data_IF_113823621597
#
_entry.id   IF_113823621597
#
_cell.length_a   1.000
_cell.length_b   1.000
_cell.length_c   1.000
_cell.angle_alpha   90.00
_cell.angle_beta   90.00
_cell.angle_gamma   90.00
#
_symmetry.space_group_name_H-M   'P 1'
#
loop_
_entity.id
_entity.type
_entity.pdbx_description
1 polymer ?
#
# COMPACT_ATOMS: atom_id res chain seq x y z
N UNK A 1 -2.30 -0.39 24.64
CA UNK A 1 -2.73 0.85 23.75
C UNK A 1 -4.11 0.89 23.50
N UNK A 2 -4.30 1.99 23.25
CA UNK A 2 -6.33 2.50 22.71
C UNK A 2 -6.35 1.91 21.65
N UNK A 3 -7.44 1.39 21.09
CA UNK A 3 -7.91 0.61 20.10
C UNK A 3 -7.94 1.85 18.85
N UNK A 4 -7.70 1.08 17.63
CA UNK A 4 -7.62 1.54 16.67
C UNK A 4 -8.85 2.29 15.99
N UNK A 5 -9.21 3.40 15.30
CA UNK A 5 -10.24 3.13 14.70
C UNK A 5 -10.43 2.79 13.26
N UNK A 6 -11.98 2.63 13.30
CA UNK A 6 -12.14 1.90 12.56
C UNK A 6 -13.10 3.19 11.31
N UNK A 7 -12.58 3.01 10.35
CA UNK A 7 -12.93 4.31 9.19
C UNK A 7 -13.83 3.82 8.41
N UNK A 8 -14.76 4.00 7.75
CA UNK A 8 -15.61 3.96 6.29
C UNK A 8 -14.30 3.78 5.30
N UNK A 9 -14.17 2.43 4.58
CA UNK A 9 -13.60 2.97 3.47
C UNK A 9 -14.30 3.18 1.65
N UNK A 10 -14.09 4.48 1.92
CA UNK A 10 -14.67 5.48 0.78
C UNK A 10 -15.95 5.34 1.22
N UNK A 11 -16.97 5.47 -0.69
CA UNK A 11 -18.35 4.84 -0.62
C UNK A 11 -18.83 3.14 -0.20
N UNK A 12 -18.42 2.74 -0.09
CA UNK A 12 -18.48 1.29 0.43
C UNK A 12 -19.20 0.77 1.48
N UNK A 13 -19.68 -0.31 1.85
CA UNK A 13 -20.21 -0.90 3.10
C UNK A 13 -19.39 -0.87 4.01
N UNK A 14 -17.98 -1.56 3.83
CA UNK A 14 -16.91 -1.60 4.19
C UNK A 14 -16.51 -0.77 5.58
N UNK A 15 -15.69 -1.28 6.32
CA UNK A 15 -14.81 -0.52 7.77
C UNK A 15 -13.99 -0.78 7.65
N UNK A 16 -12.68 -0.51 7.87
CA UNK A 16 -11.38 -0.89 7.98
C UNK A 16 -10.82 -0.18 9.12
N UNK A 17 -9.52 -0.67 9.97
CA UNK A 17 -9.13 -0.30 10.83
C UNK A 17 -8.13 0.87 9.87
N UNK A 18 -7.76 2.10 10.99
CA UNK A 18 -7.07 2.86 10.78
C UNK A 18 -5.79 2.34 10.45
N UNK A 19 -5.14 1.52 10.80
CA UNK A 19 -3.97 0.72 10.42
C UNK A 19 -3.97 -1.06 9.68
N UNK A 20 -3.49 -1.12 8.70
CA UNK A 20 -3.31 -2.12 7.64
C UNK A 20 -1.90 -2.68 8.19
N UNK A 21 -1.78 -4.22 8.44
CA UNK A 21 -0.73 -4.70 8.29
C UNK A 21 -0.37 -5.60 7.04
N UNK A 22 0.75 -4.51 5.96
CA UNK A 22 1.64 -5.13 4.61
C UNK A 22 2.41 -6.30 4.91
N UNK A 23 2.03 -7.78 4.54
CA UNK A 23 2.33 -8.64 3.88
C UNK A 23 3.96 -9.04 3.02
N UNK A 24 4.18 -7.76 2.58
CA UNK A 24 5.11 -7.79 1.17
C UNK A 24 6.75 -8.14 1.69
N UNK A 25 7.17 -8.68 3.05
CA UNK A 25 8.08 -9.50 3.23
C UNK A 25 8.04 -10.41 3.48
N UNK A 26 6.72 -11.26 3.66
CA UNK A 26 6.45 -12.56 4.06
C UNK A 26 6.99 -13.67 3.42
N UNK A 27 8.16 -14.26 3.63
CA UNK A 27 8.62 -15.27 2.68
C UNK A 27 9.95 -15.16 1.90
N UNK A 28 10.62 -13.35 2.08
CA UNK A 28 11.22 -13.29 1.86
C UNK A 28 12.42 -12.99 2.94
N UNK A 29 11.84 -11.51 3.49
CA UNK A 29 13.03 -11.48 4.47
C UNK A 29 12.32 -11.92 5.99
N UNK A 30 10.97 -11.91 5.95
CA UNK A 30 10.36 -12.76 7.17
C UNK A 30 9.84 -14.37 6.96
N UNK A 31 10.54 -15.14 8.22
CA UNK A 31 9.90 -16.55 8.08
C UNK A 31 8.55 -16.93 8.36
N UNK A 32 7.61 -17.61 8.02
CA UNK A 32 6.65 -18.33 8.22
C UNK A 32 6.23 -18.11 9.50
N UNK A 33 7.24 -18.63 10.67
CA UNK A 33 7.11 -18.48 12.04
C UNK A 33 6.75 -16.55 12.70
N UNK A 34 7.83 -16.04 12.12
CA UNK A 34 7.88 -14.68 12.42
C UNK A 34 6.48 -14.11 11.93
N UNK A 35 6.29 -14.44 10.64
CA UNK A 35 4.98 -13.70 9.91
C UNK A 35 3.43 -14.38 10.68
N UNK A 36 3.26 -15.84 11.35
CA UNK A 36 2.58 -15.72 11.96
C UNK A 36 2.24 -14.95 13.15
N UNK A 37 3.47 -14.60 13.92
CA UNK A 37 3.89 -14.38 15.28
C UNK A 37 2.73 -12.55 14.99
N UNK A 38 3.30 -12.09 13.77
CA UNK A 38 3.00 -10.68 13.49
C UNK A 38 1.91 -10.77 13.11
N UNK A 39 0.99 -11.80 12.36
CA UNK A 39 -0.65 -11.73 12.44
C UNK A 39 -0.93 -12.06 13.44
N UNK A 40 -0.49 -12.84 14.28
CA UNK A 40 -1.13 -13.05 15.45
C UNK A 40 -1.54 -11.69 16.55
N UNK A 41 -0.27 -11.27 16.64
CA UNK A 41 0.16 -9.63 17.47
C UNK A 41 -0.65 -8.18 16.70
N UNK A 42 -0.91 -8.28 15.84
CA UNK A 42 -1.61 -7.64 14.95
C UNK A 42 -3.19 -7.79 15.68
N UNK A 43 -3.72 -9.14 15.20
CA UNK A 43 -4.99 -9.14 15.44
C UNK A 43 -5.20 -9.01 17.03
N UNK A 44 -4.77 -9.49 17.90
CA UNK A 44 -4.45 -9.38 19.03
C UNK A 44 -4.34 -7.61 19.48
N UNK A 45 -4.07 -7.28 18.51
CA UNK A 45 -3.90 -5.61 18.76
C UNK A 45 -5.08 -4.54 18.55
N UNK A 46 -5.96 -5.62 18.13
CA UNK A 46 -7.50 -5.35 17.36
C UNK A 46 -7.33 -4.80 15.26
N UNK A 47 -6.50 -5.20 15.09
CA UNK A 47 -5.52 -5.14 13.56
C UNK A 47 -5.81 -6.22 13.01
N UNK A 48 -7.26 -6.30 12.25
CA UNK A 48 -8.04 -7.62 11.90
C UNK A 48 -8.07 -7.16 10.28
N UNK A 49 -7.11 -6.01 9.53
CA UNK A 49 -6.79 -5.89 8.12
C UNK A 49 -5.65 -5.90 7.88
N UNK A 50 -5.39 -6.89 6.72
CA UNK A 50 -4.24 -7.72 6.09
C UNK A 50 -4.27 -7.09 4.67
N UNK A 51 -3.00 -6.62 4.24
CA UNK A 51 -2.54 -6.59 2.70
C UNK A 51 -1.40 -7.24 2.24
N UNK A 52 -1.66 -7.81 1.30
CA UNK A 52 -0.90 -8.66 0.26
C UNK A 52 -1.31 -8.42 -0.90
N UNK A 53 -0.53 -9.18 -2.28
CA UNK A 53 -0.59 -9.54 -3.56
C UNK A 53 0.13 -10.28 -3.93
N UNK A 54 -1.05 -11.41 -5.18
CA UNK A 54 -0.15 -12.15 -5.71
C UNK A 54 1.41 -12.48 -5.92
N UNK A 55 2.09 -11.35 -6.28
CA UNK A 55 3.21 -10.97 -6.47
C UNK A 55 4.55 -10.80 -5.31
N UNK A 56 3.64 -10.83 -4.37
CA UNK A 56 4.82 -11.33 -3.06
C UNK A 56 5.32 -12.40 -2.78
N UNK A 57 6.62 -12.68 -2.32
CA UNK A 57 7.07 -11.37 -1.15
C UNK A 57 8.22 -10.31 -2.60
N UNK A 58 9.04 -9.27 -1.91
CA UNK A 58 9.40 -8.30 -2.49
C UNK A 58 10.49 -8.25 -1.95
N UNK A 59 11.60 -8.21 -2.53
CA UNK A 59 12.42 -8.24 -4.00
C UNK A 59 11.73 -9.38 -5.06
N UNK A 60 10.56 -9.55 -5.81
CA UNK A 60 9.90 -10.57 -6.84
C UNK A 60 10.62 -10.83 -7.10
N UNK A 61 11.12 -12.37 -6.87
CA UNK A 61 11.42 -13.68 -7.53
C UNK A 61 10.12 -14.47 -7.93
N UNK A 62 10.96 -15.26 -9.03
CA UNK A 62 9.59 -16.98 -9.55
C UNK A 62 9.81 -17.48 -8.32
N UNK A 63 10.96 -18.05 -7.35
CA UNK A 63 10.90 -18.74 -6.29
C UNK A 63 9.78 -18.11 -5.22
N UNK A 64 9.48 -17.12 -5.02
CA UNK A 64 8.98 -16.16 -3.94
C UNK A 64 7.69 -16.07 -4.26
N UNK A 65 7.19 -16.06 -5.47
CA UNK A 65 5.50 -15.74 -6.16
C UNK A 65 4.70 -16.57 -5.55
N UNK A 66 3.94 -15.43 -4.87
CA UNK A 66 2.61 -16.15 -4.04
C UNK A 66 3.16 -16.46 -2.71
N UNK A 67 4.55 -16.59 -2.24
CA UNK A 67 4.66 -17.16 -1.04
C UNK A 67 3.96 -15.92 0.07
N UNK A 68 3.97 -15.46 0.18
CA UNK A 68 3.23 -14.08 1.28
C UNK A 68 1.72 -14.42 0.93
N UNK A 69 0.94 -14.61 0.01
CA UNK A 69 -0.63 -14.85 0.37
C UNK A 69 -0.58 -16.85 0.62
N UNK A 70 0.27 -17.45 -0.02
CA UNK A 70 0.22 -18.95 0.87
C UNK A 70 0.89 -18.80 2.07
N UNK A 71 1.59 -18.11 3.13
CA UNK A 71 1.70 -18.00 4.13
C UNK A 71 0.80 -17.06 4.85
N UNK A 72 0.27 -16.29 4.77
CA UNK A 72 -1.46 -15.69 5.24
C UNK A 72 -2.44 -16.56 4.86
N UNK A 73 -2.48 -17.45 3.88
CA UNK A 73 -3.43 -18.45 4.29
C UNK A 73 -3.09 -19.61 4.89
N UNK A 74 -2.50 -20.05 5.21
CA UNK A 74 -1.85 -21.29 6.08
C UNK A 74 -2.62 -20.86 7.46
N UNK A 75 -2.35 -19.12 8.11
CA UNK A 75 -2.52 -18.58 8.99
C UNK A 75 -3.86 -18.07 9.00
N UNK A 76 -4.78 -17.79 7.99
CA UNK A 76 -6.04 -17.50 7.79
C UNK A 76 -7.06 -18.52 8.42
N UNK A 77 -6.68 -20.09 7.68
CA UNK A 77 -7.53 -21.20 8.30
C UNK A 77 -7.63 -21.73 9.05
N UNK A 78 -7.18 -20.70 10.19
CA UNK A 78 -6.75 -20.89 12.16
C UNK A 78 -7.90 -19.90 12.47
N UNK A 79 -8.38 -19.03 11.70
CA UNK A 79 -9.01 -17.78 12.37
C UNK A 79 -10.41 -17.98 11.68
N UNK A 80 -11.44 -17.14 12.29
CA UNK A 80 -12.90 -17.45 11.69
C UNK A 80 -12.80 -16.29 10.84
N UNK A 81 -12.62 -16.50 9.86
CA UNK A 81 -12.67 -15.66 8.26
C UNK A 81 -13.76 -14.67 8.41
N UNK A 82 -14.19 -14.36 8.82
CA UNK A 82 -15.49 -13.28 8.90
C UNK A 82 -14.79 -12.06 9.18
N UNK A 83 -13.93 -12.29 10.57
CA UNK A 83 -13.19 -11.91 11.50
C UNK A 83 -11.80 -10.86 10.76
N UNK A 84 -11.57 -11.31 10.18
CA UNK A 84 -10.58 -10.92 9.16
C UNK A 84 -11.04 -9.98 7.70
N UNK A 85 -10.16 -8.98 7.45
CA UNK A 85 -10.22 -8.71 6.30
C UNK A 85 -8.79 -8.70 5.41
N UNK A 86 -9.18 -9.28 4.37
CA UNK A 86 -8.24 -9.67 3.68
C UNK A 86 -8.02 -9.05 1.97
N UNK A 87 -6.96 -8.02 1.89
CA UNK A 87 -6.99 -7.44 0.62
C UNK A 87 -5.62 -8.24 -0.79
N UNK A 88 -5.67 -8.28 -1.61
CA UNK A 88 -4.72 -8.58 -2.34
C UNK A 88 -4.82 -7.86 -4.12
N UNK A 89 -4.19 -8.20 -4.41
CA UNK A 89 -3.73 -7.53 -5.73
C UNK A 89 -3.22 -8.46 -7.25
N UNK A 90 -4.04 -8.21 -8.09
CA UNK A 90 -3.55 -8.34 -9.49
C UNK A 90 -2.13 -7.61 -10.43
N UNK A 91 -1.17 -8.44 -10.25
CA UNK A 91 0.07 -7.52 -10.30
C UNK A 91 -0.76 -7.00 -12.38
N UNK A 92 0.38 -6.14 -12.97
CA UNK A 92 -0.05 -6.00 -14.15
C UNK A 92 1.33 -5.54 -14.69
N UNK A 93 0.99 -5.59 -16.39
CA UNK A 93 1.93 -5.39 -16.63
C UNK A 93 3.84 -4.72 -16.63
N UNK A 94 4.60 -4.96 -17.11
CA UNK A 94 5.71 -4.58 -16.86
C UNK A 94 6.63 -5.02 -15.70
N UNK A 95 8.16 -4.51 -15.47
CA UNK A 95 8.60 -4.71 -14.45
C UNK A 95 9.35 -6.83 -14.65
N UNK A 96 9.49 -7.42 -15.56
CA UNK A 96 10.08 -7.65 -15.69
C UNK A 96 10.10 -9.40 -14.92
N UNK A 97 8.15 -9.51 -14.71
CA UNK A 97 7.38 -10.60 -14.14
C UNK A 97 6.53 -11.62 -15.12
N UNK A 98 7.64 -11.73 -16.00
CA UNK A 98 7.28 -13.40 -16.87
C UNK A 98 7.13 -14.45 -16.57
N UNK A 99 7.20 -14.73 -15.32
CA UNK A 99 6.29 -15.87 -14.70
C UNK A 99 5.50 -15.71 -13.99
N UNK A 100 4.66 -14.81 -13.83
CA UNK A 100 3.50 -14.71 -13.74
C UNK A 100 2.31 -15.22 -14.45
N UNK A 101 1.99 -16.34 -13.77
CA UNK A 101 0.59 -16.69 -14.78
C UNK A 101 1.12 -17.38 -16.20
N UNK A 102 2.02 -18.14 -16.35
CA UNK A 102 2.80 -18.50 -17.57
C UNK A 102 3.02 -17.35 -18.83
N UNK A 103 3.34 -15.81 -18.12
CA UNK A 103 3.32 -15.24 -19.09
C UNK A 103 3.67 -13.98 -18.90
N UNK A 104 3.92 -12.86 -19.74
CA UNK A 104 3.74 -11.06 -19.23
C UNK A 104 2.54 -10.74 -18.74
N UNK A 105 2.39 -10.22 -17.55
CA UNK A 105 1.37 -9.91 -16.96
C UNK A 105 0.47 -8.59 -17.74
N UNK A 106 -1.35 -9.20 -17.50
CA UNK A 106 -1.81 -8.21 -18.42
C UNK A 106 -2.97 -7.79 -17.03
N UNK A 107 -3.88 -6.93 -17.53
CA UNK A 107 -5.40 -6.61 -17.03
C UNK A 107 -6.64 -6.38 -17.84
N UNK A 108 -5.83 -7.72 -18.66
CA UNK A 108 -7.47 -8.48 -19.39
C UNK A 108 -8.52 -9.41 -18.50
N UNK A 109 -9.59 -9.51 -18.97
CA UNK A 109 -10.32 -10.13 -18.03
C UNK A 109 -9.70 -11.33 -17.65
N UNK A 110 -8.88 -12.70 -19.05
CA UNK A 110 -8.43 -13.56 -18.57
C UNK A 110 -7.47 -13.83 -17.33
N UNK A 111 -6.32 -12.36 -17.63
CA UNK A 111 -5.34 -12.04 -16.65
C UNK A 111 -6.43 -12.05 -15.32
N UNK A 112 -6.92 -11.09 -14.77
CA UNK A 112 -7.97 -10.98 -13.79
C UNK A 112 -8.37 -11.92 -13.39
N UNK A 113 -8.67 -12.68 -13.71
CA UNK A 113 -9.60 -14.03 -13.27
C UNK A 113 -8.56 -14.81 -12.91
N UNK A 114 -7.63 -15.76 -13.74
CA UNK A 114 -6.50 -16.37 -13.30
C UNK A 114 -6.14 -15.64 -11.75
N UNK A 115 -5.47 -14.52 -12.05
CA UNK A 115 -4.75 -13.49 -10.85
C UNK A 115 -6.07 -14.21 -9.49
N UNK A 116 -7.18 -13.85 -9.37
CA UNK A 116 -8.01 -13.75 -8.44
C UNK A 116 -7.69 -15.38 -7.88
N UNK A 117 -8.36 -16.33 -9.25
CA UNK A 117 -8.61 -17.89 -8.69
C UNK A 117 -7.05 -18.27 -7.76
N UNK A 118 -5.66 -17.86 -8.52
CA UNK A 118 -4.72 -18.42 -7.95
C UNK A 118 -4.48 -18.03 -6.45
N UNK A 119 -4.96 -16.42 -6.24
CA UNK A 119 -4.86 -15.80 -4.73
C UNK A 119 -5.55 -16.94 -4.08
N UNK A 120 -7.45 -16.63 -4.03
CA UNK A 120 -8.06 -17.75 -3.37
C UNK A 120 -7.41 -19.09 -3.17
N UNK A 121 -6.73 -19.30 -4.26
CA UNK A 121 -5.85 -21.23 -3.69
C UNK A 121 -5.19 -21.13 -2.97
N UNK A 122 -4.18 -19.74 -3.07
CA UNK A 122 -2.97 -19.60 -1.95
C UNK A 122 -3.23 -18.96 -1.08
N UNK A 123 -4.28 -18.53 -0.89
CA UNK A 123 -5.06 -17.52 0.83
C UNK A 123 -6.09 -18.59 1.17
N UNK A 124 -6.29 -20.14 0.47
CA UNK A 124 -7.01 -20.84 1.34
C UNK A 124 -8.42 -20.42 1.65
N UNK A 125 -9.20 -19.52 1.18
CA UNK A 125 -10.31 -18.91 1.14
C UNK A 125 -11.39 -18.49 0.21
N UNK A 126 -12.80 -19.17 -0.19
CA UNK A 126 -13.32 -18.50 -1.07
C UNK A 126 -13.21 -17.42 -1.57
N UNK A 127 -13.24 -16.41 -0.82
CA UNK A 127 -13.25 -14.95 -1.40
C UNK A 127 -12.15 -14.14 -0.54
N UNK A 128 -11.96 -12.43 -1.20
CA UNK A 128 -11.01 -11.65 -0.52
C UNK A 128 -11.95 -10.32 -0.05
N UNK A 129 -11.78 -10.01 0.50
CA UNK A 129 -12.73 -8.46 1.05
C UNK A 129 -12.37 -7.65 0.05
N UNK A 130 -11.32 -7.17 -0.44
CA UNK A 130 -10.87 -5.89 -1.15
C UNK A 130 -10.06 -6.76 -1.93
N UNK A 131 -9.98 -6.34 -3.46
CA UNK A 131 -9.29 -6.80 -4.68
C UNK A 131 -9.09 -5.84 -5.32
N UNK A 132 -7.99 -5.61 -5.77
CA UNK A 132 -7.52 -4.41 -6.50
C UNK A 132 -6.23 -4.65 -7.63
N UNK A 133 -6.38 -3.43 -8.52
CA UNK A 133 -5.18 -3.69 -9.55
C UNK A 133 -3.63 -2.99 -8.99
N UNK A 134 -2.49 -3.50 -9.24
CA UNK A 134 -2.05 -3.42 -8.37
C UNK A 134 -0.91 -2.09 -8.70
N UNK A 135 -1.37 -2.11 -10.27
CA UNK A 135 -1.00 -0.46 -10.78
C UNK A 135 -1.43 -0.63 -12.34
N UNK A 136 -1.76 0.37 -12.89
CA UNK A 136 -2.41 1.02 -14.32
C UNK A 136 -1.78 0.02 -15.15
N UNK A 137 -1.69 -0.24 -16.56
CA UNK A 137 -1.33 -0.96 -17.44
C UNK A 137 -1.18 -0.12 -18.69
N UNK A 138 -1.81 1.45 -18.50
CA UNK A 138 -0.93 2.61 -19.40
C UNK A 138 -0.30 3.33 -18.82
N UNK A 139 0.68 3.63 -19.49
CA UNK A 139 1.49 4.46 -19.47
C UNK A 139 1.18 5.91 -18.39
N UNK A 140 1.93 5.72 -17.47
CA UNK A 140 1.82 7.17 -16.27
C UNK A 140 3.39 6.68 -15.49
N UNK A 141 3.61 8.03 -15.07
CA UNK A 141 4.87 7.62 -13.61
C UNK A 141 4.36 7.41 -12.56
N UNK A 142 5.14 6.17 -12.36
CA UNK A 142 5.27 5.43 -10.87
C UNK A 142 6.21 5.26 -10.25
N UNK A 143 6.40 4.85 -9.32
CA UNK A 143 7.95 4.03 -8.16
C UNK A 143 9.00 5.15 -8.71
N UNK A 144 8.76 6.47 -8.28
CA UNK A 144 10.00 7.21 -8.68
C UNK A 144 9.84 8.04 -9.55
N UNK A 145 9.17 7.86 -10.32
CA UNK A 145 9.15 8.49 -11.73
C UNK A 145 8.32 9.70 -11.79
N UNK A 146 8.37 10.80 -11.93
CA UNK A 146 7.42 12.07 -11.73
C UNK A 146 6.79 12.95 -12.73
N UNK A 147 7.65 12.37 -13.87
CA UNK A 147 6.76 13.56 -15.19
C UNK A 147 6.41 12.14 -16.14
N UNK A 148 4.87 12.52 -16.82
CA UNK A 148 4.33 11.95 -17.68
C UNK A 148 4.83 12.45 -19.38
N UNK A 149 5.21 11.27 -19.93
CA UNK A 149 5.77 11.65 -21.27
C UNK A 149 4.95 10.98 -22.20
N UNK A 150 4.17 11.86 -23.04
CA UNK A 150 3.14 10.56 -23.73
C UNK A 150 3.78 9.89 -24.84
N UNK A 151 5.13 10.19 -25.25
CA UNK A 151 5.82 9.28 -26.07
C UNK A 151 5.59 7.94 -25.82
N UNK A 152 5.47 7.24 -24.06
CA UNK A 152 5.75 6.17 -24.29
C UNK A 152 4.41 5.30 -23.72
N UNK A 153 3.42 6.72 -24.32
CA UNK A 153 2.18 5.16 -24.79
C UNK A 153 2.41 4.22 -25.15
N UNK A 154 1.34 3.06 -24.91
CA UNK A 154 1.17 1.94 -25.37
C UNK A 154 -0.17 1.11 -25.33
N UNK A 155 -0.70 0.62 -26.48
CA UNK A 155 -1.62 -0.72 -26.51
C UNK A 155 -1.97 -0.95 -24.80
N UNK A 156 -2.83 -0.95 -24.35
CA UNK A 156 -3.24 -1.35 -23.29
C UNK A 156 -4.47 -1.64 -22.98
N UNK A 157 -5.09 -2.94 -21.99
CA UNK A 157 -6.46 -3.50 -22.08
C UNK A 157 -6.96 -1.99 -21.34
N UNK A 158 -8.03 -1.91 -22.63
CA UNK A 158 -9.09 -0.67 -21.78
C UNK A 158 -9.55 -0.60 -20.23
N UNK A 159 -9.68 0.46 -20.10
CA UNK A 159 -10.45 0.35 -18.48
C UNK A 159 -11.78 0.16 -18.20
N UNK A 160 -12.49 0.18 -18.91
CA UNK A 160 -14.19 -0.64 -19.56
C UNK A 160 -13.60 -2.28 -19.38
N UNK A 161 -12.88 -2.88 -19.70
CA UNK A 161 -12.80 -4.45 -19.47
C UNK A 161 -12.22 -4.61 -18.24
N UNK A 162 -11.27 -3.70 -17.89
CA UNK A 162 -10.77 -3.77 -16.64
C UNK A 162 -11.56 -3.98 -15.26
N UNK A 163 -12.68 -3.14 -15.59
CA UNK A 163 -13.46 -2.87 -14.55
C UNK A 163 -14.87 -3.66 -14.78
N UNK A 164 -15.09 -4.36 -15.93
CA UNK A 164 -16.44 -5.36 -15.62
C UNK A 164 -15.64 -6.31 -15.94
N UNK A 165 -14.30 -6.76 -15.39
CA UNK A 165 -13.89 -8.20 -15.53
C UNK A 165 -14.05 -8.18 -13.56
N UNK A 166 -13.81 -6.98 -13.21
CA UNK A 166 -13.74 -6.97 -11.83
C UNK A 166 -15.00 -7.24 -11.31
N UNK A 167 -15.91 -6.41 -12.02
CA UNK A 167 -17.34 -6.55 -11.56
C UNK A 167 -18.17 -7.71 -11.13
N UNK A 168 -17.94 -8.55 -12.44
CA UNK A 168 -17.79 -10.14 -13.07
C UNK A 168 -17.32 -10.98 -11.25
N UNK A 169 -15.99 -10.47 -10.76
CA UNK A 169 -15.86 -11.10 -9.58
C UNK A 169 -16.55 -10.91 -8.27
N UNK A 170 -16.95 -9.78 -8.31
CA UNK A 170 -18.22 -9.25 -7.35
C UNK A 170 -19.59 -9.94 -7.36
N UNK A 171 -19.96 -9.88 -8.45
CA UNK A 171 -20.81 -10.51 -8.70
C UNK A 171 -21.04 -12.52 -8.52
N UNK A 172 -19.56 -12.80 -8.54
CA UNK A 172 -19.54 -14.36 -8.29
C UNK A 172 -19.41 -14.67 -7.07
N UNK A 173 -18.95 -13.33 -6.20
CA UNK A 173 -18.79 -13.45 -4.71
C UNK A 173 -17.47 -13.61 -3.73
N UNK A 174 -16.35 -13.88 -5.55
CA UNK A 174 -15.31 -13.77 -4.92
C UNK A 174 -14.49 -12.55 -4.35
N UNK A 175 -14.95 -12.02 -4.74
CA UNK A 175 -14.27 -10.22 -3.84
C UNK A 175 -15.67 -9.64 -3.73
N UNK A 176 -15.55 -8.60 -1.96
CA UNK A 176 -16.25 -8.22 -1.83
C UNK A 176 -16.39 -6.62 -2.17
N UNK A 177 -15.16 -6.32 -2.52
CA UNK A 177 -15.10 -4.59 -2.77
C UNK A 177 -13.76 -4.82 -4.22
N UNK A 178 -14.61 -3.67 -4.92
CA UNK A 178 -12.99 -2.96 -5.73
C UNK A 178 -12.09 -2.20 -5.32
N UNK A 179 -10.76 -1.65 -5.68
CA UNK A 179 -10.31 -0.91 -6.26
C UNK A 179 -8.90 -0.76 -6.82
N UNK A 180 -8.00 -0.04 -6.29
CA UNK A 180 -6.69 0.39 -7.77
C UNK A 180 -5.61 0.72 -7.00
N UNK A 181 -4.71 0.76 -7.27
CA UNK A 181 -3.35 1.32 -6.79
C UNK A 181 -2.27 1.93 -7.58
N UNK A 182 -1.72 2.61 -7.18
CA UNK A 182 -0.74 3.78 -7.77
C UNK A 182 -1.38 4.40 -8.95
N UNK A 183 -2.78 4.43 -8.81
CA UNK A 183 -3.35 5.46 -10.13
C UNK A 183 -3.18 6.42 -9.76
N UNK A 184 -3.65 7.28 -11.17
CA UNK A 184 -3.61 8.81 -11.26
C UNK A 184 -4.89 9.43 -11.20
N UNK A 185 -5.37 10.91 -11.00
CA UNK A 185 -6.34 11.30 -11.14
C UNK A 185 -7.25 11.27 -12.38
N UNK A 186 -6.70 10.75 -13.55
CA UNK A 186 -7.54 10.78 -14.60
C UNK A 186 -8.05 9.48 -14.64
N UNK A 187 -7.22 8.06 -14.12
CA UNK A 187 -8.26 6.92 -14.01
C UNK A 187 -8.84 6.57 -13.13
N UNK A 188 -8.80 7.44 -11.87
CA UNK A 188 -9.93 7.45 -10.65
C UNK A 188 -11.15 7.95 -11.37
N UNK A 189 -10.90 9.16 -12.08
CA UNK A 189 -12.31 9.78 -12.73
C UNK A 189 -12.84 8.79 -13.98
N UNK A 190 -12.10 8.42 -14.54
CA UNK A 190 -11.96 7.53 -15.43
C UNK A 190 -13.16 5.77 -14.98
N UNK A 191 -12.81 5.45 -14.18
CA UNK A 191 -13.20 4.13 -13.35
C UNK A 191 -14.94 4.57 -12.89
N UNK A 192 -14.94 5.94 -12.25
CA UNK A 192 -16.26 6.41 -12.06
C UNK A 192 -17.03 6.45 -12.93
N UNK A 193 -16.48 6.88 -13.44
CA UNK A 193 -17.62 7.24 -14.94
C UNK A 193 -18.22 6.13 -15.58
N UNK A 194 -16.95 4.97 -15.84
CA UNK A 194 -17.51 3.76 -16.34
C UNK A 194 -18.62 3.20 -15.36
N UNK A 195 -17.76 3.45 -14.39
CA UNK A 195 -19.10 2.60 -13.08
C UNK A 195 -20.53 2.84 -13.12
N UNK A 196 -20.46 4.52 -13.09
CA UNK A 196 -22.05 5.20 -13.66
C UNK A 196 -22.50 4.76 -14.67
N UNK A 197 -22.04 5.12 -15.75
CA UNK A 197 -22.65 4.38 -17.20
C UNK A 197 -23.00 2.84 -17.00
N UNK A 198 -22.41 2.17 -16.79
CA UNK A 198 -22.74 0.90 -17.23
C UNK A 198 -23.18 0.41 -15.50
N UNK A 199 -23.65 0.94 -14.68
CA UNK A 199 -24.13 0.49 -13.38
C UNK A 199 -23.43 -0.88 -12.78
N UNK A 200 -22.05 -0.48 -12.83
CA UNK A 200 -21.03 -1.26 -12.13
C UNK A 200 -20.42 -1.13 -10.70
N UNK A 201 -20.24 -1.95 -10.27
CA UNK A 201 -19.52 -1.35 -9.19
C UNK A 201 -18.61 -0.27 -9.05
N UNK A 202 -18.60 0.46 -8.02
CA UNK A 202 -18.20 1.58 -7.94
C UNK A 202 -16.33 1.10 -7.32
N UNK A 203 -15.27 1.60 -7.53
CA UNK A 203 -13.83 1.36 -6.83
C UNK A 203 -13.96 2.42 -5.64
N UNK A 204 -13.94 1.44 -4.76
CA UNK A 204 -14.12 1.91 -2.99
C UNK A 204 -12.80 2.52 -2.51
N UNK A 205 -11.59 2.33 -3.17
CA UNK A 205 -9.84 3.52 -2.16
C UNK A 205 -9.43 3.16 -3.97
N UNK A 206 -8.49 3.90 -3.23
CA UNK A 206 -6.48 3.63 -4.26
C UNK A 206 -5.61 3.51 -2.62
N UNK A 207 -4.29 2.97 -3.30
CA UNK A 207 -3.82 2.33 -2.50
C UNK A 207 -2.35 3.31 -2.74
N UNK A 208 -2.02 4.22 -2.87
CA UNK A 208 -0.94 5.07 -3.16
C UNK A 208 0.31 5.23 -2.28
N UNK A 209 1.57 5.37 -2.32
CA UNK A 209 2.40 5.96 -1.68
C UNK A 209 2.50 7.55 -1.05
N UNK A 210 2.40 7.65 0.41
CA UNK A 210 2.11 8.72 1.10
C UNK A 210 3.04 8.80 2.33
N UNK A 211 3.93 9.50 3.02
CA UNK A 211 4.89 9.97 3.71
C UNK A 211 5.33 11.18 3.40
N UNK A 212 5.95 11.77 4.57
CA UNK A 212 7.25 12.89 4.89
C UNK A 212 7.60 13.53 3.52
N UNK A 213 8.19 12.73 2.92
CA UNK A 213 9.06 12.25 1.67
C UNK A 213 8.33 12.46 0.10
N UNK A 214 6.85 11.98 0.62
CA UNK A 214 5.97 12.22 -1.09
C UNK A 214 4.76 12.51 -0.48
N UNK A 215 4.17 13.66 -1.18
CA UNK A 215 3.02 14.31 -0.42
C UNK A 215 2.36 14.47 -1.54
N UNK A 216 2.58 14.00 -3.01
CA UNK A 216 2.45 13.98 -4.59
C UNK A 216 0.33 13.89 -4.01
N UNK A 217 0.19 13.19 -3.69
CA UNK A 217 -1.30 13.07 -3.22
C UNK A 217 -2.04 14.02 -2.62
N UNK A 218 -1.97 15.50 -1.98
CA UNK A 218 -2.48 15.93 -1.50
C UNK A 218 -2.70 17.40 -2.39
N UNK A 219 -1.81 17.18 -3.79
CA UNK A 219 -1.65 18.20 -4.76
C UNK A 219 -2.97 18.12 -5.78
N UNK A 220 -3.80 16.97 -6.27
CA UNK A 220 -4.57 16.50 -6.76
C UNK A 220 -5.37 15.44 -6.81
N UNK A 221 -4.86 14.68 -6.30
CA UNK A 221 -5.28 13.01 -5.92
C UNK A 221 -6.37 13.24 -4.86
N UNK A 222 -5.98 13.91 -3.74
CA UNK A 222 -7.18 14.28 -2.67
C UNK A 222 -8.09 14.42 -2.73
N UNK A 223 -8.54 15.85 -3.85
CA UNK A 223 -9.57 16.46 -4.09
C UNK A 223 -10.84 15.29 -4.90
N UNK A 224 -9.80 14.95 -5.81
CA UNK A 224 -10.90 13.72 -6.66
C UNK A 224 -11.24 12.58 -5.60
N UNK A 225 -10.44 11.75 -4.66
CA UNK A 225 -10.93 11.28 -3.74
C UNK A 225 -11.93 11.16 -2.73
N UNK A 226 -11.88 12.68 -2.40
CA UNK A 226 -12.48 13.07 -1.58
C UNK A 226 -14.21 13.23 -2.35
N UNK A 227 -14.25 13.89 -3.54
CA UNK A 227 -15.49 14.38 -3.76
C UNK A 227 -16.19 12.78 -4.40
N UNK A 228 -15.15 11.98 -4.93
CA UNK A 228 -16.05 10.62 -5.44
C UNK A 228 -16.11 9.83 -4.27
N UNK A 229 -15.75 10.24 -2.83
CA UNK A 229 -16.21 8.92 -1.90
C UNK A 229 -15.12 7.78 -2.29
N UNK A 230 -13.52 7.95 -2.33
CA UNK A 230 -12.34 7.07 -2.47
C UNK A 230 -12.02 6.94 -1.14
N UNK A 231 -11.45 5.93 -0.78
CA UNK A 231 -10.60 6.27 0.08
C UNK A 231 -9.35 5.49 -0.19
N UNK A 232 -8.34 6.32 0.93
CA UNK A 232 -6.74 6.51 0.80
C UNK A 232 -6.17 5.34 1.59
N UNK A 233 -6.02 4.27 1.14
CA UNK A 233 -4.85 2.94 1.68
C UNK A 233 -3.30 3.74 1.37
N UNK A 234 -2.71 3.94 2.35
CA UNK A 234 -1.29 4.85 2.36
C UNK A 234 -0.27 4.08 3.14
N UNK A 235 0.38 3.44 1.78
CA UNK A 235 1.70 2.74 1.65
C UNK A 235 3.42 3.28 1.68
N UNK A 236 3.78 3.23 2.37
CA UNK A 236 5.09 3.16 2.48
C UNK A 236 5.19 4.51 3.91
N UNK A 237 5.15 4.54 4.70
CA UNK A 237 4.83 5.62 5.73
C UNK A 237 6.08 6.04 6.06
N UNK A 238 6.84 4.72 6.00
CA UNK A 238 8.04 4.91 6.66
C UNK A 238 9.19 5.47 5.61
N UNK A 239 8.82 5.21 4.08
CA UNK A 239 9.95 5.32 3.20
C UNK A 239 11.03 4.61 2.79
N UNK A 240 10.94 3.19 2.97
CA UNK A 240 11.66 1.94 3.22
C UNK A 240 12.18 2.37 4.20
N UNK A 241 12.44 2.75 5.20
CA UNK A 241 13.05 2.65 6.62
C UNK A 241 13.85 4.05 6.58
N UNK A 242 13.80 4.82 5.58
CA UNK A 242 14.84 6.10 6.07
C UNK A 242 14.15 7.35 7.05
N UNK A 243 12.50 7.48 7.30
CA UNK A 243 12.40 7.94 7.95
C UNK A 243 12.19 7.59 9.74
N UNK A 244 13.07 6.05 9.75
CA UNK A 244 13.72 5.97 11.40
C UNK A 244 14.50 6.50 11.33
N UNK A 245 15.15 7.32 10.76
CA UNK A 245 16.38 8.00 10.80
C UNK A 245 17.74 7.21 10.95
N UNK A 246 17.57 5.66 11.11
CA UNK A 246 18.44 4.84 10.80
C UNK A 246 19.85 4.53 10.14
N UNK A 247 19.78 5.46 8.71
CA UNK A 247 20.55 5.60 7.93
C UNK A 247 21.32 6.67 7.57
N UNK A 248 20.64 7.54 8.87
CA UNK A 248 21.36 8.90 9.48
C UNK A 248 22.66 8.48 10.20
N UNK A 249 22.09 7.65 11.25
CA UNK A 249 23.02 7.50 12.26
C UNK A 249 24.33 6.01 12.06
N UNK A 250 23.67 5.43 11.12
CA UNK A 250 24.48 4.12 10.68
C UNK A 250 24.24 3.47 8.85
N UNK A 251 25.09 4.44 8.21
CA UNK A 251 24.39 4.43 6.73
C UNK A 251 24.38 3.09 6.15
N UNK A 252 25.20 1.93 6.60
CA UNK A 252 24.79 0.42 6.48
C UNK A 252 24.24 -0.48 7.40
N UNK A 253 23.45 0.38 7.90
CA UNK A 253 22.73 -0.40 8.90
C UNK A 253 21.47 -1.31 8.08
N UNK A 254 21.36 -2.43 9.06
CA UNK A 254 20.32 -3.65 8.37
C UNK A 254 19.10 -3.30 8.14
N UNK A 255 18.85 -3.78 6.86
CA UNK A 255 17.61 -2.75 5.93
C UNK A 255 17.26 -3.26 4.49
N UNK A 256 15.98 -2.97 3.98
CA UNK A 256 15.54 -3.50 2.96
C UNK A 256 16.92 -2.41 1.38
N UNK A 257 16.77 -1.33 2.21
CA UNK A 257 17.98 -0.54 0.92
C UNK A 257 19.30 -1.26 1.03
N UNK A 258 19.70 -1.65 2.30
CA UNK A 258 21.25 -1.88 2.09
C UNK A 258 20.90 -3.75 1.80
N UNK A 259 20.09 -4.47 2.29
CA UNK A 259 19.96 -6.23 1.61
C UNK A 259 19.92 -5.82 -0.15
N UNK A 260 18.99 -4.99 -0.70
CA UNK A 260 18.98 -4.98 -1.87
C UNK A 260 19.13 -3.36 -3.08
N UNK A 261 20.05 -2.78 -2.80
CA UNK A 261 20.81 -1.75 -3.37
C UNK A 261 19.79 -1.06 -4.31
N UNK A 262 19.40 -2.60 -5.23
CA UNK A 262 18.82 -1.64 -6.81
C UNK A 262 17.26 -1.55 -6.40
N UNK A 263 16.58 -2.04 -5.57
CA UNK A 263 15.15 -1.71 -4.87
C UNK A 263 14.84 -0.68 -4.25
N UNK A 264 14.03 0.43 -4.59
CA UNK A 264 14.21 1.73 -3.74
C UNK A 264 14.48 2.41 -4.69
N UNK A 265 15.08 2.72 -5.59
CA UNK A 265 15.93 3.95 -6.46
C UNK A 265 14.75 5.14 -6.33
N UNK A 266 13.97 5.35 -5.61
CA UNK A 266 13.20 6.25 -5.41
C UNK A 266 13.66 7.51 -4.65
N UNK A 267 14.30 6.75 -3.44
CA UNK A 267 14.47 7.19 -2.42
C UNK A 267 15.78 7.30 -2.31
N UNK A 268 17.04 7.61 -3.65
CA UNK A 268 18.09 7.87 -3.40
C UNK A 268 18.31 8.82 -4.21
N UNK A 269 17.25 9.83 -4.52
CA UNK A 269 17.55 11.45 -4.69
C UNK A 269 18.39 12.42 -3.95
N UNK A 270 18.91 13.22 -4.63
CA UNK A 270 19.51 13.91 -4.28
C UNK A 270 19.46 14.81 -2.93
N UNK A 271 17.94 15.00 -2.57
CA UNK A 271 17.43 15.84 -1.52
C UNK A 271 16.94 14.71 -0.34
N UNK A 272 16.44 13.76 -0.60
CA UNK A 272 15.94 12.75 0.02
C UNK A 272 16.93 12.87 1.58
N UNK A 273 18.46 12.48 1.83
CA UNK A 273 18.90 12.51 3.25
C UNK A 273 18.72 13.77 4.05
N UNK A 274 19.20 15.02 3.21
CA UNK A 274 18.75 16.48 3.76
C UNK A 274 17.32 16.76 4.52
N UNK A 275 16.12 16.28 3.63
CA UNK A 275 15.08 15.80 4.40
C UNK A 275 14.72 15.21 5.51
N UNK A 276 15.71 13.84 5.26
CA UNK A 276 15.06 13.00 6.36
C UNK A 276 15.88 13.52 7.64
N UNK A 277 17.32 14.33 7.73
CA UNK A 277 17.53 15.28 8.15
C UNK A 277 16.42 15.79 9.31
N UNK A 278 15.83 16.81 8.47
CA UNK A 278 15.14 18.34 8.67
C UNK A 278 14.22 17.42 9.64
N UNK A 279 13.27 16.12 8.98
CA UNK A 279 12.22 15.77 9.83
C UNK A 279 13.14 14.99 10.91
N UNK A 280 14.16 14.12 10.99
CA UNK A 280 14.58 13.71 12.36
C UNK A 280 14.89 15.22 13.62
N UNK A 281 15.33 16.29 12.73
CA UNK A 281 15.45 16.87 13.74
C UNK A 281 14.27 17.55 14.79
N UNK A 282 13.58 18.29 13.62
CA UNK A 282 12.15 18.44 13.95
C UNK A 282 11.49 16.90 15.47
N UNK A 283 12.05 16.41 14.75
CA UNK A 283 11.05 14.80 16.24
C UNK A 283 11.12 15.19 17.15
N UNK A 284 12.69 15.35 17.07
CA UNK A 284 13.90 15.86 18.56
C UNK A 284 13.64 16.94 19.07
N UNK A 285 13.35 18.37 18.00
CA UNK A 285 12.99 19.14 18.85
C UNK A 285 11.23 19.39 19.72
N UNK A 286 10.53 18.42 19.25
CA UNK A 286 8.96 17.99 19.17
C UNK A 286 9.39 17.10 20.51
N UNK A 287 10.38 16.55 21.45
CA UNK A 287 10.63 15.12 22.34
C UNK A 287 10.01 13.84 21.78
N UNK A 288 9.93 13.82 20.12
CA UNK A 288 9.63 12.40 19.52
C UNK A 288 10.55 12.09 18.81
N UNK A 289 10.77 10.73 18.54
CA UNK A 289 11.57 9.80 17.81
C UNK A 289 10.76 10.40 16.45
N UNK A 290 11.69 9.81 15.05
CA UNK A 290 11.68 9.98 13.72
C UNK A 290 10.08 9.02 13.60
N UNK A 291 10.46 8.06 13.85
CA UNK A 291 9.15 7.03 14.08
C UNK A 291 8.01 7.64 14.16
N UNK A 292 7.82 8.28 15.00
CA UNK A 292 6.54 8.49 16.07
C UNK A 292 6.52 9.70 15.14
N UNK A 293 6.77 10.75 14.55
CA UNK A 293 6.69 11.84 14.04
C UNK A 293 6.08 11.41 12.49
N UNK A 294 6.49 10.18 11.26
CA UNK A 294 6.59 10.12 10.47
C UNK A 294 4.75 9.27 10.22
N UNK A 295 4.78 8.30 11.35
CA UNK A 295 3.37 7.39 11.34
C UNK A 295 2.34 8.41 12.19
N UNK A 296 2.59 9.03 13.01
CA UNK A 296 1.93 10.12 13.88
C UNK A 296 1.23 11.17 12.27
N UNK A 297 2.28 11.58 11.85
CA UNK A 297 1.70 12.59 10.84
C UNK A 297 1.00 11.73 9.95
N UNK A 298 1.36 10.60 8.96
CA UNK A 298 0.60 9.87 8.27
C UNK A 298 -0.84 9.73 8.90
N UNK A 299 -0.82 9.30 9.97
CA UNK A 299 -2.51 8.72 10.79
C UNK A 299 -3.57 10.28 10.81
N UNK A 300 -2.65 11.37 11.34
CA UNK A 300 -3.40 12.40 11.04
C UNK A 300 -3.91 13.52 10.29
N UNK A 301 -3.54 12.37 8.75
CA UNK A 301 -4.19 13.04 7.78
C UNK A 301 -6.03 12.49 7.23
N UNK A 302 -6.68 13.63 7.45
CA UNK A 302 -8.03 13.58 7.18
C UNK A 302 -8.69 12.72 6.05
N UNK A 303 -7.64 12.18 5.08
CA UNK A 303 -7.90 11.42 3.72
C UNK A 303 -7.63 10.25 3.89
N UNK A 304 -6.66 9.99 4.67
CA UNK A 304 -5.89 8.79 4.90
C UNK A 304 -6.87 7.37 5.52
N UNK A 305 -7.55 6.72 5.06
CA UNK A 305 -8.43 6.10 5.73
C UNK A 305 -7.85 4.92 6.17
N UNK A 306 -6.45 4.19 6.28
CA UNK A 306 -6.08 3.59 6.80
C UNK A 306 -4.22 3.33 5.76
N UNK A 307 -3.32 3.27 7.10
CA UNK A 307 -2.08 3.26 7.04
C UNK A 307 -1.67 2.45 7.06
N UNK A 308 -1.04 1.34 5.72
CA UNK A 308 -0.18 0.00 5.58
C UNK A 308 1.23 0.02 6.11
N UNK A 309 1.28 -0.77 7.33
CA UNK A 309 2.27 -0.71 8.02
C UNK A 309 3.20 -1.67 7.73
N UNK A 310 4.80 -1.77 7.73
CA UNK A 310 5.41 -3.20 7.11
C UNK A 310 6.56 -3.74 8.36
N UNK A 311 6.55 -5.22 9.22
CA UNK A 311 7.51 -5.02 9.74
C UNK A 311 8.31 -6.43 8.69
N UNK A 312 9.54 -6.25 9.27
CA UNK A 312 10.47 -7.67 8.72
C UNK A 312 10.50 -8.53 10.05
N UNK A 313 10.64 -7.53 11.21
CA UNK A 313 10.34 -9.37 12.43
C UNK A 313 8.93 -8.68 13.40
N UNK A 314 8.72 -9.19 14.84
CA UNK A 314 7.75 -8.92 15.87
C UNK A 314 8.23 -7.96 16.60
N UNK A 315 9.84 -7.71 16.70
CA UNK A 315 10.06 -6.23 17.17
C UNK A 315 9.87 -5.40 16.87
N UNK A 316 10.26 -5.31 15.79
CA UNK A 316 9.53 -3.99 14.77
C UNK A 316 8.07 -3.21 14.84
N UNK A 317 7.42 -4.45 14.67
CA UNK A 317 6.21 -4.33 14.61
C UNK A 317 5.51 -3.99 16.38
N UNK A 318 6.16 -4.66 17.28
CA UNK A 318 5.87 -3.89 18.69
C UNK A 318 6.24 -2.30 18.78
N UNK A 319 7.13 -2.01 18.10
CA UNK A 319 7.88 -0.56 18.25
C UNK A 319 6.68 0.37 17.40
N UNK A 320 6.12 -0.41 16.30
CA UNK A 320 5.65 0.71 15.58
C UNK A 320 4.03 1.00 15.50
N UNK A 321 3.40 0.14 15.69
CA UNK A 321 1.93 0.12 16.68
C UNK A 321 1.85 1.49 17.42
N UNK A 322 2.51 1.12 18.46
CA UNK A 322 2.70 2.49 19.48
C UNK A 322 2.78 3.52 19.05
N UNK A 323 4.02 3.58 18.17
CA UNK A 323 4.23 5.12 17.27
C UNK A 323 2.92 5.58 16.30
N UNK A 324 2.17 4.71 15.92
CA UNK A 324 0.92 5.15 14.59
C UNK A 324 0.41 6.02 15.60
N UNK A 325 0.28 5.94 17.68
CA UNK A 325 -0.88 6.38 18.29
C UNK A 325 -0.27 7.92 19.01
N UNK A 326 0.71 8.16 18.14
CA UNK A 326 1.55 9.77 18.75
C UNK A 326 0.56 10.35 17.90
N UNK A 327 0.16 11.93 18.96
CA UNK A 327 -1.13 12.78 18.64
C UNK A 327 0.61 13.94 17.69
N UNK A 328 -0.49 14.30 16.80
CA UNK A 328 0.12 15.62 16.13
C UNK A 328 -0.57 17.03 16.48
N UNK A 329 0.04 18.20 17.24
CA UNK A 329 -0.36 18.87 17.50
C UNK A 329 0.20 19.97 16.14
N UNK A 330 -1.24 21.16 16.28
CA UNK A 330 -0.99 22.21 15.44
C UNK A 330 0.12 22.83 14.79
N UNK A 331 1.48 22.70 16.09
CA UNK A 331 2.51 23.32 15.66
C UNK A 331 3.56 22.33 15.17
N UNK A 332 3.29 21.23 15.45
CA UNK A 332 4.38 20.12 14.88
C UNK A 332 3.57 20.14 13.20
N UNK A 333 2.48 19.95 12.99
CA UNK A 333 1.90 19.79 11.89
C UNK A 333 2.45 21.35 10.89
N UNK A 334 2.34 22.12 11.80
CA UNK A 334 3.10 23.65 10.68
C UNK A 334 4.48 23.05 10.62
N UNK A 335 5.17 23.02 11.57
CA UNK A 335 6.48 23.07 11.25
C UNK A 335 6.82 22.01 10.29
N UNK A 336 6.41 20.80 10.24
CA UNK A 336 6.19 19.72 9.30
C UNK A 336 5.80 20.25 7.77
N UNK A 337 4.97 21.09 7.48
CA UNK A 337 4.53 22.03 6.56
C UNK A 337 5.69 22.87 6.08
N UNK A 338 6.46 23.48 6.62
CA UNK A 338 7.34 24.57 6.71
C UNK A 338 8.91 23.93 6.16
N UNK A 339 9.04 22.26 6.46
CA UNK A 339 9.90 21.22 5.61
C UNK A 339 9.66 21.02 5.01
N UNK A 340 8.22 20.53 4.67
CA UNK A 340 7.88 20.07 3.39
C UNK A 340 7.67 21.25 2.08
N UNK A 341 8.05 22.67 2.08
CA UNK A 341 7.87 24.01 1.34
C UNK A 341 9.30 23.90 0.94
N UNK A 342 10.41 23.75 1.88
CA UNK A 342 11.66 24.00 1.61
C UNK A 342 12.18 22.12 0.63
N UNK A 343 11.67 21.37 0.86
CA UNK A 343 12.07 19.68 0.32
C UNK A 343 10.80 19.34 -0.09
N UNK A 344 10.14 19.88 -1.29
CA UNK A 344 9.00 19.59 -1.65
C UNK A 344 8.87 18.43 -2.44
N UNK A 345 8.15 17.02 -1.71
CA UNK A 345 8.41 16.03 -2.67
C UNK A 345 9.90 15.55 -2.89
N UNK A 346 10.55 15.17 -2.11
CA UNK A 346 11.82 14.41 -2.52
C UNK A 346 12.02 13.35 -2.78
N UNK A 347 11.13 12.32 -2.61
CA UNK A 347 11.19 11.57 -3.03
C UNK A 347 9.37 10.30 -3.74
N UNK A 348 9.34 11.42 -4.52
CA UNK A 348 7.90 11.15 -5.74
C UNK A 348 7.59 9.94 -6.11
#
# INVERSE_FOLDING_TARGET
>A
MTPFQINPLGGSPLKVPEVCLGTMTFGEQTSEADAHAQLDFALAAGINFFDTAEMYAVPTRAETYGASESIVGRWLKRQPREQVLISTKVAGPSRNLSWIRNGPPALDRANIRAAIDGSLQRLQTDYVDLYQLHWPERNQPMFGQWKFEPQNDRECTPIREQLEALAELVQEGKVRQIGVSNEHPWGIMEFTRLADELGLPRIAWTQNSYSLLNRTFETSLVEVCHRQKIGLLAYSPLAFGHLTGKYLTTPNAPGRLTQWPAFGQRFNKPNVPTAVQAYADLATKHGLTPLQLALGFTRSRWFVTSTIIGASSLAQLKETLPAMQTPMSPDILSDIDAIHLRYTNPAP
#
